data_IF_685703959559
#
_entry.id   IF_685703959559
#
_cell.length_a   1.000
_cell.length_b   1.000
_cell.length_c   1.000
_cell.angle_alpha   90.00
_cell.angle_beta   90.00
_cell.angle_gamma   90.00
#
_symmetry.space_group_name_H-M   'P 1'
#
loop_
_entity.id
_entity.type
_entity.pdbx_description
1 polymer ?
#
# COMPACT_ATOMS: atom_id res chain seq x y z
N UNK A 1 21.87 35.75 54.58
CA UNK A 1 21.25 37.22 54.41
C UNK A 1 20.07 37.01 53.54
N UNK A 2 18.98 36.99 54.01
CA UNK A 2 17.91 36.92 53.06
C UNK A 2 16.89 37.88 52.69
N UNK A 3 17.32 38.34 50.94
CA UNK A 3 16.55 39.35 50.42
C UNK A 3 15.74 39.51 50.36
N UNK A 4 14.14 39.85 51.06
CA UNK A 4 13.16 40.07 51.02
C UNK A 4 12.66 40.97 49.58
N UNK A 5 11.73 40.12 48.77
CA UNK A 5 10.95 40.46 47.79
C UNK A 5 10.35 41.80 48.08
N UNK A 6 10.67 43.28 47.89
CA UNK A 6 9.39 43.99 48.39
C UNK A 6 8.55 43.98 47.69
N UNK A 7 6.75 43.89 48.18
CA UNK A 7 5.74 43.75 46.98
C UNK A 7 5.44 45.18 46.37
N UNK A 8 5.27 44.41 44.89
CA UNK A 8 4.78 45.61 43.86
C UNK A 8 3.65 46.59 44.17
N UNK A 9 3.96 47.42 44.45
CA UNK A 9 2.54 48.63 44.26
C UNK A 9 1.87 48.13 43.42
N UNK A 10 0.66 48.44 43.26
CA UNK A 10 -0.53 48.48 42.35
C UNK A 10 -0.25 49.17 41.02
N UNK A 11 0.60 49.92 40.99
CA UNK A 11 0.37 50.57 39.55
C UNK A 11 1.73 49.61 38.70
N UNK A 12 2.42 48.82 39.51
CA UNK A 12 3.65 48.37 38.86
C UNK A 12 3.13 47.20 38.61
N UNK A 13 2.20 46.80 39.19
CA UNK A 13 1.58 45.13 38.88
C UNK A 13 0.75 45.20 37.43
N UNK A 14 -0.19 46.42 37.17
CA UNK A 14 -0.82 46.75 36.46
C UNK A 14 0.18 47.22 35.16
N UNK A 15 1.73 47.85 35.22
CA UNK A 15 2.06 47.85 33.62
C UNK A 15 3.22 46.82 33.57
N UNK A 16 3.17 45.83 34.64
CA UNK A 16 3.45 44.06 34.20
C UNK A 16 2.44 43.10 33.22
N UNK A 17 1.55 43.56 33.82
CA UNK A 17 0.52 42.69 33.00
C UNK A 17 0.12 43.49 31.74
N UNK A 18 -0.04 44.73 31.28
CA UNK A 18 0.11 45.40 30.33
C UNK A 18 1.21 44.92 29.18
N UNK A 19 2.10 44.62 30.05
CA UNK A 19 3.38 44.30 29.17
C UNK A 19 3.12 42.57 28.34
N UNK A 20 2.50 42.22 29.83
CA UNK A 20 2.74 40.69 29.89
C UNK A 20 1.21 40.50 27.86
N UNK A 21 0.54 41.17 28.65
CA UNK A 21 -0.51 41.22 26.82
C UNK A 21 0.01 41.82 25.84
N UNK A 22 0.79 42.41 25.71
CA UNK A 22 1.56 43.20 24.74
C UNK A 22 2.44 41.98 23.94
N UNK A 23 3.14 41.18 24.53
CA UNK A 23 4.18 39.97 24.48
C UNK A 23 3.33 38.73 24.11
N UNK A 24 2.12 38.82 24.38
CA UNK A 24 1.13 37.60 24.01
C UNK A 24 0.50 38.10 22.71
N UNK A 25 0.56 38.61 22.55
CA UNK A 25 -0.51 39.31 21.47
C UNK A 25 0.59 39.57 20.64
N UNK A 26 2.29 39.85 20.61
CA UNK A 26 3.10 40.21 19.59
C UNK A 26 3.33 38.48 19.20
N UNK A 27 3.18 37.55 20.30
CA UNK A 27 3.17 35.71 19.68
C UNK A 27 2.71 35.71 19.32
N UNK A 28 0.89 35.87 19.26
CA UNK A 28 -0.02 35.62 18.61
C UNK A 28 0.04 36.06 17.06
N UNK A 29 0.55 37.43 16.95
CA UNK A 29 0.46 37.90 15.70
C UNK A 29 1.44 37.24 14.95
N UNK A 30 2.58 36.81 15.43
CA UNK A 30 3.86 35.77 14.62
C UNK A 30 3.50 34.65 14.41
N UNK A 31 2.57 33.65 15.14
CA UNK A 31 2.29 32.57 15.36
C UNK A 31 1.19 32.82 14.30
N UNK A 32 0.36 33.56 13.93
CA UNK A 32 -0.98 33.70 13.05
C UNK A 32 -1.19 34.95 12.37
N UNK A 33 0.21 35.08 11.19
CA UNK A 33 0.23 36.41 10.76
C UNK A 33 -1.29 36.92 10.34
N UNK A 34 -2.06 37.81 9.98
CA UNK A 34 -3.40 37.97 9.40
C UNK A 34 -3.32 37.50 8.01
N UNK A 35 -2.08 37.66 6.73
CA UNK A 35 -1.54 37.38 5.79
C UNK A 35 -2.09 35.58 5.42
N UNK A 36 -2.10 34.77 6.41
CA UNK A 36 -2.19 33.59 6.47
C UNK A 36 -3.65 32.80 6.82
N UNK A 37 -4.23 33.60 7.88
CA UNK A 37 -5.94 33.87 7.47
C UNK A 37 -6.54 34.38 6.13
N UNK A 38 -6.02 35.36 5.72
CA UNK A 38 -6.48 36.13 4.85
C UNK A 38 -6.08 34.68 3.12
N UNK A 39 -5.12 34.12 3.21
CA UNK A 39 -4.44 32.93 2.05
C UNK A 39 -5.76 32.02 2.45
N UNK A 40 -6.27 31.74 3.39
CA UNK A 40 -7.18 30.90 3.60
C UNK A 40 -8.37 30.79 2.91
N UNK A 41 -8.88 31.85 2.91
CA UNK A 41 -9.63 32.97 2.34
C UNK A 41 -10.01 33.37 1.06
N UNK A 42 -8.54 33.49 0.37
CA UNK A 42 -8.29 33.37 -1.18
C UNK A 42 -7.83 32.10 -1.76
N UNK A 43 -8.40 31.59 -0.98
CA UNK A 43 -8.27 30.00 -1.60
C UNK A 43 -9.10 30.04 -2.69
N UNK A 44 -8.53 30.56 -4.05
CA UNK A 44 -8.45 30.62 -5.44
C UNK A 44 -7.89 29.03 -5.51
N UNK A 45 -8.51 28.23 -5.70
CA UNK A 45 -8.25 26.53 -6.76
C UNK A 45 -7.15 27.19 -7.53
N UNK A 46 -5.89 27.54 -7.49
CA UNK A 46 -5.10 27.88 -8.56
C UNK A 46 -4.56 25.83 -8.71
N UNK A 47 -5.51 25.51 -8.88
CA UNK A 47 -5.67 24.15 -9.85
C UNK A 47 -4.23 23.73 -10.51
N UNK A 48 -3.13 23.59 -9.91
CA UNK A 48 -1.96 23.42 -10.81
C UNK A 48 -1.99 22.76 -12.02
N UNK A 49 -1.83 23.13 -12.80
CA UNK A 49 -1.95 22.61 -14.22
C UNK A 49 -1.67 20.88 -14.57
N UNK A 50 -2.48 20.19 -14.37
CA UNK A 50 -2.01 18.80 -14.26
C UNK A 50 -1.21 18.63 -15.46
N UNK A 51 -0.01 17.59 -15.81
CA UNK A 51 1.03 17.69 -16.41
C UNK A 51 0.31 16.57 -17.84
N UNK A 52 -1.12 15.78 -17.61
CA UNK A 52 -1.66 15.35 -17.91
C UNK A 52 -3.26 15.30 -17.75
N UNK A 53 -3.78 15.80 -19.61
CA UNK A 53 -5.19 15.74 -19.51
C UNK A 53 -6.29 13.96 -19.30
N UNK A 54 -7.21 14.56 -19.52
CA UNK A 54 -7.75 13.02 -18.84
C UNK A 54 -7.65 12.05 -20.24
N UNK A 55 -7.83 12.97 -21.75
CA UNK A 55 -7.38 11.90 -22.92
C UNK A 55 -6.28 11.45 -22.51
N UNK A 56 -5.27 11.79 -22.09
CA UNK A 56 -3.93 11.43 -21.56
C UNK A 56 -4.24 9.93 -21.18
N UNK A 57 -4.92 10.41 -20.01
CA UNK A 57 -4.71 9.27 -18.96
C UNK A 57 -6.07 7.97 -19.73
N UNK A 58 -6.75 7.91 -20.11
CA UNK A 58 -7.85 6.86 -20.89
C UNK A 58 -6.78 6.48 -21.91
N UNK A 59 -6.20 6.67 -22.51
CA UNK A 59 -5.34 6.50 -23.42
C UNK A 59 -4.17 5.36 -22.55
N UNK A 60 -3.91 5.89 -21.75
CA UNK A 60 -2.57 5.09 -20.77
C UNK A 60 -3.44 3.76 -20.04
N UNK A 61 -4.93 4.00 -19.35
CA UNK A 61 -5.82 2.74 -18.93
C UNK A 61 -5.88 2.20 -20.80
N UNK A 62 -5.84 2.26 -21.27
CA UNK A 62 -6.16 1.43 -22.92
C UNK A 62 -4.77 0.61 -23.05
N UNK A 63 -4.25 1.32 -23.03
CA UNK A 63 -2.33 0.67 -23.06
C UNK A 63 -1.88 -0.79 -22.23
N UNK A 64 -2.55 -0.11 -20.56
CA UNK A 64 -2.46 -0.95 -19.51
C UNK A 64 -3.74 -2.60 -19.54
N UNK A 65 -4.59 -1.81 -19.76
CA UNK A 65 -5.65 -3.04 -19.88
C UNK A 65 -5.32 -4.06 -21.21
N UNK A 66 -4.86 -3.49 -22.03
CA UNK A 66 -4.67 -4.26 -23.29
C UNK A 66 -3.67 -5.31 -22.90
N UNK A 67 -2.74 -5.29 -22.20
CA UNK A 67 -1.33 -5.96 -21.75
C UNK A 67 -1.19 -5.81 -19.97
N UNK A 68 -1.59 -6.37 -19.06
CA UNK A 68 -1.55 -6.22 -17.81
C UNK A 68 -0.06 -6.75 -17.57
N UNK A 69 0.68 -7.44 -18.30
CA UNK A 69 2.21 -8.46 -17.89
C UNK A 69 3.17 -7.24 -18.79
N UNK A 70 2.88 -5.91 -19.61
CA UNK A 70 3.83 -5.22 -19.54
C UNK A 70 4.79 -4.43 -18.33
N UNK A 71 6.24 -4.51 -18.72
CA UNK A 71 6.70 -3.68 -17.88
C UNK A 71 6.41 -1.85 -18.28
N UNK A 72 6.61 -0.98 -16.84
CA UNK A 72 6.26 0.59 -17.04
C UNK A 72 6.92 1.16 -17.66
N UNK A 73 8.87 0.24 -18.26
CA UNK A 73 9.48 1.33 -19.09
C UNK A 73 8.73 0.89 -20.54
N UNK A 74 7.87 -0.17 -21.30
CA UNK A 74 7.00 -0.82 -22.84
C UNK A 74 6.02 0.43 -22.48
N UNK A 75 5.23 0.18 -21.43
CA UNK A 75 4.31 0.97 -21.12
C UNK A 75 4.39 2.49 -21.51
N UNK A 76 5.37 3.44 -21.07
CA UNK A 76 6.07 4.40 -21.42
C UNK A 76 6.11 4.34 -22.59
N UNK A 77 6.88 3.95 -23.24
CA UNK A 77 7.40 3.88 -24.99
C UNK A 77 6.30 3.89 -25.51
N UNK A 78 4.81 3.04 -25.48
CA UNK A 78 4.15 3.24 -25.65
C UNK A 78 2.80 4.10 -25.84
N UNK A 79 3.05 4.97 -24.61
CA UNK A 79 2.43 6.20 -24.10
C UNK A 79 2.71 7.76 -24.82
N UNK A 80 4.16 7.44 -25.01
CA UNK A 80 5.08 8.25 -25.62
C UNK A 80 5.07 8.21 -27.26
N UNK A 81 4.86 7.24 -27.72
CA UNK A 81 4.44 6.98 -29.04
C UNK A 81 3.00 7.25 -29.47
N UNK A 82 2.25 6.86 -28.63
CA UNK A 82 0.81 7.75 -28.51
C UNK A 82 0.80 9.16 -28.41
N UNK A 83 1.75 9.98 -28.55
CA UNK A 83 1.47 11.28 -28.56
C UNK A 83 1.62 12.57 -26.74
N UNK A 84 2.09 11.33 -26.06
CA UNK A 84 2.13 11.97 -24.77
C UNK A 84 3.74 11.91 -24.22
N UNK A 85 3.97 13.70 -24.17
CA UNK A 85 5.67 13.53 -23.97
C UNK A 85 5.43 13.48 -21.91
N UNK A 86 5.53 12.16 -21.21
CA UNK A 86 5.46 12.28 -20.16
C UNK A 86 6.94 11.83 -19.81
N UNK A 87 7.76 11.71 -18.28
CA UNK A 87 8.48 11.08 -17.58
C UNK A 87 7.99 9.41 -17.50
N UNK A 88 9.20 8.50 -17.46
CA UNK A 88 8.85 7.00 -16.61
C UNK A 88 8.18 7.48 -15.46
N UNK A 89 8.63 8.00 -14.50
CA UNK A 89 7.89 8.44 -13.25
C UNK A 89 6.58 8.66 -13.33
N UNK A 90 6.62 9.49 -14.29
CA UNK A 90 4.95 10.30 -14.21
C UNK A 90 3.99 9.48 -14.55
N UNK A 91 4.66 8.55 -15.70
CA UNK A 91 3.53 7.29 -16.19
C UNK A 91 3.42 6.12 -14.59
N UNK A 92 4.33 5.85 -13.75
CA UNK A 92 4.22 5.06 -12.77
C UNK A 92 3.28 5.70 -12.09
N UNK A 93 3.46 6.68 -11.41
CA UNK A 93 2.87 7.73 -10.53
C UNK A 93 1.13 7.31 -11.26
N UNK A 94 1.11 8.07 -11.97
CA UNK A 94 -0.62 7.57 -13.02
C UNK A 94 -1.18 6.35 -13.16
N UNK A 95 -0.44 6.02 -12.76
CA UNK A 95 -0.79 3.61 -13.16
C UNK A 95 -1.28 3.77 -11.41
N UNK A 96 -0.02 3.98 -10.27
CA UNK A 96 -0.89 4.07 -9.33
C UNK A 96 -2.04 5.03 -9.34
N UNK A 97 -2.42 5.68 -9.38
CA UNK A 97 -3.55 7.15 -9.21
C UNK A 97 -4.20 6.39 -9.74
N UNK A 98 -5.06 5.68 -10.98
CA UNK A 98 -5.61 4.81 -11.46
C UNK A 98 -5.93 3.58 -10.70
N UNK A 99 -5.50 2.72 -9.50
CA UNK A 99 -5.02 2.26 -8.93
C UNK A 99 -4.44 0.41 -9.22
N UNK A 100 -3.72 0.64 -10.57
CA UNK A 100 -2.67 0.03 -11.13
C UNK A 100 -2.18 -0.52 -9.93
N UNK A 101 -1.47 -1.74 -9.67
CA UNK A 101 -0.50 -2.23 -9.01
C UNK A 101 0.51 -3.36 -9.87
N UNK A 102 2.14 -3.10 -9.73
CA UNK A 102 2.76 -4.07 -10.48
C UNK A 102 1.94 -5.64 -9.76
N UNK A 103 1.53 -6.77 -10.62
CA UNK A 103 0.95 -8.09 -10.31
C UNK A 103 2.61 -9.13 -9.67
N UNK A 104 2.44 -9.33 -8.95
CA UNK A 104 3.26 -10.42 -8.85
C UNK A 104 3.03 -12.03 -8.86
N UNK A 105 3.32 -12.30 -10.59
CA UNK A 105 2.83 -13.42 -11.33
C UNK A 105 3.22 -14.54 -10.03
N UNK A 106 1.91 -15.41 -9.86
CA UNK A 106 1.83 -16.76 -8.89
C UNK A 106 2.28 -17.73 -10.07
N UNK A 107 3.20 -18.74 -9.43
CA UNK A 107 3.92 -19.61 -10.51
C UNK A 107 2.78 -20.47 -10.14
N UNK A 108 1.97 -20.74 -10.83
CA UNK A 108 0.90 -22.25 -11.29
C UNK A 108 1.71 -23.59 -11.60
N UNK A 109 1.68 -24.78 -10.85
CA UNK A 109 1.97 -25.74 -11.85
C UNK A 109 1.57 -25.87 -13.17
N UNK A 110 2.03 -25.77 -14.04
CA UNK A 110 1.63 -25.79 -15.88
C UNK A 110 1.12 -27.52 -15.90
N UNK A 111 -0.12 -27.35 -15.49
CA UNK A 111 -1.23 -28.45 -15.75
C UNK A 111 -1.58 -29.12 -17.36
N UNK A 112 -1.35 -30.15 -17.27
CA UNK A 112 -1.66 -30.55 -19.19
C UNK A 112 -3.57 -30.46 -19.21
N UNK A 113 -3.64 -30.85 -20.36
CA UNK A 113 -5.15 -30.77 -20.37
C UNK A 113 -6.22 -31.96 -20.12
N UNK A 114 -5.22 -32.89 -19.88
CA UNK A 114 -6.01 -34.60 -19.16
C UNK A 114 -5.68 -34.26 -17.51
N UNK A 115 -4.59 -33.39 -17.18
CA UNK A 115 -4.53 -33.62 -15.99
C UNK A 115 -5.50 -32.19 -15.27
N UNK A 116 -5.87 -31.17 -16.03
CA UNK A 116 -7.08 -29.96 -15.31
C UNK A 116 -8.26 -30.72 -15.91
N UNK A 117 -8.62 -31.66 -16.68
CA UNK A 117 -9.89 -32.24 -16.32
C UNK A 117 -10.64 -32.90 -15.58
N UNK A 118 -9.25 -34.10 -15.11
CA UNK A 118 -9.36 -34.74 -13.85
C UNK A 118 -9.53 -34.14 -12.67
N UNK A 119 -7.99 -33.04 -12.61
CA UNK A 119 -8.73 -31.77 -11.20
C UNK A 119 -9.95 -31.32 -11.20
N UNK A 120 -11.04 -30.54 -11.70
CA UNK A 120 -12.58 -30.64 -12.37
C UNK A 120 -13.30 -31.27 -11.93
N UNK A 121 -12.99 -32.78 -12.06
CA UNK A 121 -13.79 -33.62 -12.12
C UNK A 121 -13.78 -34.47 -10.42
N UNK A 122 -12.44 -34.52 -10.14
CA UNK A 122 -12.10 -34.24 -8.95
C UNK A 122 -12.76 -33.21 -7.57
N UNK A 123 -12.35 -32.30 -8.14
CA UNK A 123 -13.23 -30.90 -7.11
C UNK A 123 -14.53 -31.16 -7.08
N UNK A 124 -15.48 -31.55 -8.09
CA UNK A 124 -17.01 -31.92 -8.05
C UNK A 124 -17.03 -33.44 -7.33
N UNK A 125 -16.64 -34.33 -7.65
CA UNK A 125 -16.84 -35.33 -6.93
C UNK A 125 -16.64 -35.15 -5.07
N UNK A 126 -15.58 -34.55 -4.76
CA UNK A 126 -15.22 -33.69 -3.22
C UNK A 126 -16.55 -32.77 -2.93
N UNK A 127 -16.77 -32.14 -3.66
CA UNK A 127 -18.39 -31.46 -3.19
C UNK A 127 -19.53 -32.30 -2.78
N UNK A 128 -19.93 -33.26 -3.86
CA UNK A 128 -20.73 -34.26 -3.36
C UNK A 128 -20.29 -34.80 -2.27
N UNK A 129 -19.42 -34.92 -1.80
CA UNK A 129 -18.81 -36.14 -1.03
C UNK A 129 -18.68 -35.40 0.47
N UNK A 130 -18.22 -33.47 0.51
CA UNK A 130 -18.66 -33.28 1.55
C UNK A 130 -20.32 -32.61 2.06
N UNK A 131 -21.15 -33.17 1.34
CA UNK A 131 -22.21 -33.04 1.83
C UNK A 131 -22.25 -33.48 3.65
N UNK A 132 -23.21 -32.58 4.14
CA UNK A 132 -23.29 -33.42 5.64
C UNK A 132 -23.54 -34.42 6.01
N UNK A 133 -24.47 -35.31 5.41
CA UNK A 133 -24.82 -36.56 5.27
C UNK A 133 -24.02 -37.61 5.41
N UNK A 134 -22.54 -37.23 4.29
CA UNK A 134 -21.37 -38.39 4.49
C UNK A 134 -20.33 -37.87 5.11
N UNK A 135 -20.35 -36.25 5.10
CA UNK A 135 -18.76 -35.79 6.16
C UNK A 135 -18.66 -36.70 7.24
N UNK A 136 -19.71 -37.38 8.20
CA UNK A 136 -19.07 -38.59 9.26
C UNK A 136 -18.42 -39.71 8.72
N UNK A 137 -18.96 -40.06 7.63
CA UNK A 137 -18.50 -41.60 7.12
C UNK A 137 -17.12 -41.40 6.59
N UNK A 138 -16.39 -40.08 6.25
CA UNK A 138 -14.86 -40.13 5.42
C UNK A 138 -14.13 -39.76 6.65
N UNK A 139 -13.00 -40.43 7.20
CA UNK A 139 -11.77 -40.22 8.10
C UNK A 139 -10.66 -40.98 6.92
N UNK A 140 -9.95 -39.19 6.44
CA UNK A 140 -8.96 -39.25 5.38
C UNK A 140 -7.93 -38.33 6.46
N UNK A 141 -6.91 -39.48 6.45
CA UNK A 141 -5.81 -39.67 7.06
C UNK A 141 -4.27 -38.90 5.59
N UNK A 142 -4.52 -37.70 5.79
CA UNK A 142 -3.15 -37.12 4.60
C UNK A 142 -1.83 -36.42 5.61
N UNK A 143 -1.44 -37.57 4.47
CA UNK A 143 0.36 -37.63 4.91
C UNK A 143 0.79 -36.81 3.71
N UNK A 144 1.69 -35.82 3.79
CA UNK A 144 2.56 -35.10 2.60
C UNK A 144 4.18 -35.39 3.23
N UNK A 145 4.78 -35.85 1.97
CA UNK A 145 6.25 -35.77 2.82
C UNK A 145 6.48 -34.38 2.01
N UNK A 146 7.35 -34.20 3.12
CA UNK A 146 8.10 -32.18 3.03
C UNK A 146 9.36 -32.69 3.34
N UNK A 147 10.09 -32.19 2.21
CA UNK A 147 11.73 -32.22 2.38
C UNK A 147 12.38 -30.92 2.46
N UNK A 148 12.99 -30.79 3.57
CA UNK A 148 13.65 -29.49 4.56
C UNK A 148 15.03 -30.09 4.19
N UNK A 149 15.48 -28.60 3.52
CA UNK A 149 16.96 -28.97 2.99
C UNK A 149 17.72 -27.98 4.16
N UNK A 150 18.32 -28.62 5.32
CA UNK A 150 18.85 -27.73 6.35
C UNK A 150 19.97 -27.39 5.65
N UNK A 151 20.59 -26.06 5.30
CA UNK A 151 22.19 -26.21 5.36
C UNK A 151 22.80 -25.82 6.52
N UNK A 152 23.53 -27.31 6.43
CA UNK A 152 24.99 -27.32 7.18
C UNK A 152 26.18 -26.71 6.81
N UNK A 153 26.87 -25.70 7.59
CA UNK A 153 28.27 -25.16 7.44
C UNK A 153 29.35 -26.25 7.25
N UNK A 154 29.15 -27.03 6.76
CA UNK A 154 30.36 -27.82 6.23
C UNK A 154 29.90 -28.89 4.57
N UNK A 155 29.58 -28.60 4.07
CA UNK A 155 29.21 -28.70 2.84
C UNK A 155 28.76 -30.44 2.41
N UNK A 156 28.51 -31.02 3.47
CA UNK A 156 27.58 -32.54 3.58
C UNK A 156 26.40 -31.86 3.10
N UNK A 157 25.09 -32.27 2.35
CA UNK A 157 24.09 -32.38 2.59
C UNK A 157 23.35 -33.57 2.59
N UNK A 158 23.05 -33.52 4.08
CA UNK A 158 22.01 -34.58 4.60
C UNK A 158 20.49 -34.61 4.32
N UNK A 159 19.85 -35.37 3.96
CA UNK A 159 18.37 -35.31 3.23
C UNK A 159 17.40 -36.07 4.47
N UNK A 160 16.84 -35.30 5.74
CA UNK A 160 16.18 -35.62 6.21
C UNK A 160 13.78 -35.82 5.85
N UNK A 161 13.96 -36.66 5.37
CA UNK A 161 12.14 -36.90 5.19
C UNK A 161 11.56 -37.49 6.52
N UNK A 162 10.52 -36.15 7.09
CA UNK A 162 9.97 -36.42 8.12
C UNK A 162 8.53 -36.62 7.39
N UNK A 163 7.90 -37.46 7.93
CA UNK A 163 6.43 -37.58 7.64
C UNK A 163 5.41 -36.82 8.72
N UNK A 164 5.10 -35.46 7.95
CA UNK A 164 3.74 -35.06 8.98
C UNK A 164 2.83 -35.42 8.76
N UNK A 165 2.41 -36.21 9.88
CA UNK A 165 0.74 -36.69 9.77
C UNK A 165 -0.25 -36.23 10.09
N UNK A 166 -0.92 -35.61 9.73
CA UNK A 166 -2.10 -34.60 10.02
C UNK A 166 -3.55 -35.13 10.62
N UNK A 167 -3.44 -35.17 12.08
CA UNK A 167 -4.66 -35.53 12.46
C UNK A 167 -6.08 -35.46 11.36
N UNK A 168 -7.13 -35.92 12.20
CA UNK A 168 -8.33 -35.48 11.35
C UNK A 168 -9.29 -34.36 11.82
N UNK A 169 -9.51 -33.68 10.64
CA UNK A 169 -10.14 -32.74 10.81
C UNK A 169 -11.65 -32.63 11.25
#
# INVERSE_FOLDING_TARGET
QLSKRRPLTPCTRRARHKRSLQKRLAVHRALCPSTLIERRREGKDEVEKKCTSNRDNRTLERIVKQNPFKNVGEIHKEWTAAGVSASRTTTHRRMQDMGFSCRIPCVKPLLNNRQHQKHLASKRIGLLLSCPKLRSLMKVNFAFPLEIRVPESGGRQERHTIHVASGPV
#
